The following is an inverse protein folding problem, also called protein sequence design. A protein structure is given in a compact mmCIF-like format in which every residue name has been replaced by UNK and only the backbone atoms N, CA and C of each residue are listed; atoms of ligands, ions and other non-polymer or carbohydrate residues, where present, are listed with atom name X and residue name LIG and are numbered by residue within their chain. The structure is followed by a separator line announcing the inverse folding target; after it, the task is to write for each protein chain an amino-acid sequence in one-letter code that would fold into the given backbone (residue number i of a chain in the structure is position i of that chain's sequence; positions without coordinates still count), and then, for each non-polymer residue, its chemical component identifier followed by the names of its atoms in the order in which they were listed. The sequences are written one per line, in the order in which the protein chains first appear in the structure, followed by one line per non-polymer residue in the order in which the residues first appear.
data_IF_084363035869
#
_entry.id   IF_084363035869
#
_cell.length_a   1.000
_cell.length_b   1.000
_cell.length_c   1.000
_cell.angle_alpha   90.00
_cell.angle_beta   90.00
_cell.angle_gamma   90.00
#
_symmetry.space_group_name_H-M   'P 1'
#
loop_
_entity.id
_entity.type
_entity.pdbx_description
1 polymer ?
#
# COMPACT_ATOMS: atom_id res chain seq x y z
N UNK A 1 46.75 4.13 -81.45
CA UNK A 1 47.09 3.47 -80.64
C UNK A 1 47.32 3.64 -79.47
N UNK A 2 46.57 3.53 -78.47
CA UNK A 2 46.54 4.19 -76.88
C UNK A 2 46.25 2.53 -75.92
N UNK A 3 47.33 2.75 -75.64
CA UNK A 3 46.60 1.38 -73.76
C UNK A 3 46.08 2.02 -73.04
N UNK A 4 44.71 1.24 -73.07
CA UNK A 4 44.07 1.63 -71.55
C UNK A 4 44.65 1.28 -70.10
N UNK A 5 44.67 1.95 -69.28
CA UNK A 5 45.01 1.72 -68.33
C UNK A 5 44.09 1.30 -67.30
N UNK A 6 43.65 0.42 -66.83
CA UNK A 6 43.07 -0.70 -65.80
C UNK A 6 43.06 0.07 -64.21
N UNK A 7 42.34 0.71 -63.77
CA UNK A 7 42.55 1.47 -62.20
C UNK A 7 41.77 0.03 -61.52
N UNK A 8 42.58 -0.98 -60.62
CA UNK A 8 42.21 -1.58 -59.60
C UNK A 8 41.68 -0.78 -58.88
N UNK A 9 40.68 -0.56 -58.10
CA UNK A 9 39.98 -0.57 -56.70
C UNK A 9 40.27 -1.11 -55.66
N UNK A 10 40.64 -1.08 -54.45
CA UNK A 10 40.74 -1.27 -53.90
C UNK A 10 39.70 -1.17 -52.68
N UNK A 11 38.89 -2.32 -52.43
CA UNK A 11 37.14 -2.00 -51.86
C UNK A 11 38.08 -2.42 -49.89
N UNK A 12 38.10 -1.00 -49.04
CA UNK A 12 38.34 -1.15 -47.76
C UNK A 12 37.28 -1.73 -46.83
N UNK A 13 37.38 -2.93 -46.31
CA UNK A 13 35.93 -3.25 -45.65
C UNK A 13 36.72 -2.71 -44.39
N UNK A 14 35.57 -1.75 -43.76
CA UNK A 14 35.69 -0.97 -42.59
C UNK A 14 35.25 -2.12 -41.56
N UNK A 15 35.52 -2.87 -40.18
CA UNK A 15 34.93 -3.58 -39.35
C UNK A 15 34.16 -2.58 -38.82
N UNK A 16 32.66 -3.10 -38.30
CA UNK A 16 31.65 -2.55 -37.71
C UNK A 16 32.11 -2.87 -36.63
N UNK A 17 32.19 -2.05 -35.48
CA UNK A 17 32.32 -2.06 -33.54
C UNK A 17 30.80 -2.22 -33.19
N UNK A 18 30.75 -3.27 -33.42
CA UNK A 18 29.00 -3.43 -32.54
C UNK A 18 29.71 -3.41 -30.82
N UNK A 19 29.27 -2.10 -30.47
CA UNK A 19 29.55 -1.41 -29.12
C UNK A 19 28.84 -2.40 -28.54
N UNK A 20 28.49 -3.27 -27.54
CA UNK A 20 27.68 -3.96 -26.40
C UNK A 20 26.87 -2.91 -25.43
N UNK A 21 25.84 -2.95 -25.82
CA UNK A 21 24.87 -1.75 -25.08
C UNK A 21 25.22 -2.15 -23.36
N UNK A 22 25.52 -1.25 -22.37
CA UNK A 22 25.91 -1.05 -20.91
C UNK A 22 24.56 -2.22 -20.21
N UNK A 23 25.47 -3.47 -19.95
CA UNK A 23 23.65 -3.98 -18.89
C UNK A 23 23.56 -2.89 -18.02
N UNK A 24 22.18 -2.57 -18.33
CA UNK A 24 21.54 -2.03 -16.70
C UNK A 24 20.92 -2.96 -16.20
N UNK A 25 21.71 -2.50 -15.13
CA UNK A 25 21.17 -3.95 -13.82
C UNK A 25 19.58 -3.80 -13.61
N UNK A 26 19.19 -4.74 -14.03
CA UNK A 26 17.29 -4.81 -13.48
C UNK A 26 17.41 -4.59 -12.03
N UNK A 27 16.91 -3.07 -11.76
CA UNK A 27 16.65 -2.53 -10.32
C UNK A 27 15.78 -3.53 -9.66
N UNK A 28 16.48 -4.81 -9.18
CA UNK A 28 15.50 -5.64 -8.00
C UNK A 28 15.32 -4.89 -7.32
N UNK A 29 13.69 -4.48 -6.69
CA UNK A 29 13.41 -4.26 -5.80
C UNK A 29 13.95 -4.90 -5.09
N UNK A 30 14.55 -4.48 -4.22
CA UNK A 30 15.20 -5.09 -2.72
C UNK A 30 13.61 -5.83 -1.81
N UNK A 31 13.45 -6.90 -2.04
CA UNK A 31 12.57 -7.15 -1.09
C UNK A 31 12.73 -6.65 0.41
N UNK A 32 12.45 -6.13 1.54
CA UNK A 32 13.07 -5.82 2.52
C UNK A 32 12.11 -7.06 3.02
N UNK A 33 13.43 -7.85 3.89
CA UNK A 33 13.63 -9.27 4.77
C UNK A 33 13.61 -8.60 5.82
N UNK A 34 12.14 -8.29 6.05
CA UNK A 34 11.88 -8.18 7.34
C UNK A 34 11.54 -9.62 7.78
N UNK A 35 11.76 -9.80 8.82
CA UNK A 35 11.39 -11.22 9.44
C UNK A 35 9.56 -11.08 8.75
N UNK A 36 8.81 -12.06 8.60
CA UNK A 36 7.27 -12.19 8.35
C UNK A 36 6.46 -11.61 9.21
N UNK A 37 7.00 -11.70 10.37
CA UNK A 37 6.82 -11.75 11.56
C UNK A 37 6.62 -9.88 12.33
N UNK A 38 7.69 -9.53 11.68
CA UNK A 38 8.13 -7.97 11.62
C UNK A 38 7.12 -7.14 11.01
N UNK A 39 6.28 -7.69 9.71
CA UNK A 39 5.22 -6.70 9.26
C UNK A 39 3.81 -6.79 9.84
N UNK A 40 2.92 -5.81 10.15
CA UNK A 40 1.65 -5.53 10.73
C UNK A 40 0.87 -4.54 10.30
N UNK A 41 -0.61 -4.96 9.09
CA UNK A 41 -1.41 -3.50 9.88
C UNK A 41 -2.10 -4.04 10.02
N UNK A 42 -3.25 -3.03 11.02
CA UNK A 42 -4.20 -3.54 11.19
C UNK A 42 -5.33 -2.18 11.24
N UNK A 43 -6.48 -2.58 10.82
CA UNK A 43 -7.54 -1.47 10.58
C UNK A 43 -8.91 -2.12 11.77
N UNK A 44 -9.66 -1.13 12.45
CA UNK A 44 -10.48 -1.44 13.40
C UNK A 44 -12.00 -0.58 12.52
N UNK A 45 -12.91 -0.57 12.31
CA UNK A 45 -13.78 0.46 11.86
C UNK A 45 -15.09 0.18 13.10
N UNK A 46 -15.15 1.42 13.73
CA UNK A 46 -16.07 1.04 14.78
C UNK A 46 -17.58 1.65 14.95
N UNK A 47 -18.28 1.85 15.60
CA UNK A 47 -19.92 2.10 14.70
C UNK A 47 -20.26 3.86 14.65
N UNK A 48 -21.58 3.56 14.32
CA UNK A 48 -22.18 5.04 13.96
C UNK A 48 -23.19 5.15 13.97
N UNK A 49 -24.23 6.12 14.19
CA UNK A 49 -25.44 6.01 14.52
C UNK A 49 -26.07 5.99 13.36
N UNK A 50 -25.99 4.88 12.88
CA UNK A 50 -26.45 3.80 11.72
C UNK A 50 -26.21 2.38 11.74
N UNK A 51 -26.34 2.01 10.65
CA UNK A 51 -25.92 0.35 9.99
C UNK A 51 -24.38 0.58 9.32
N UNK A 52 -23.19 1.13 9.98
CA UNK A 52 -22.31 1.46 9.49
C UNK A 52 -21.59 -0.68 9.90
N UNK A 53 -20.92 -0.96 9.27
CA UNK A 53 -20.32 -2.14 9.31
C UNK A 53 -18.90 -1.97 10.57
N UNK A 54 -19.15 -2.86 11.17
CA UNK A 54 -18.31 -2.79 12.44
C UNK A 54 -17.27 -3.76 12.83
N UNK A 55 -15.96 -4.07 12.46
CA UNK A 55 -15.00 -5.19 12.27
C UNK A 55 -13.83 -4.72 12.63
N UNK A 56 -12.96 -5.60 12.80
CA UNK A 56 -11.45 -5.38 12.95
C UNK A 56 -10.71 -6.62 11.65
N UNK A 57 -9.84 -5.98 10.94
CA UNK A 57 -8.78 -6.45 9.72
C UNK A 57 -7.40 -6.52 10.21
N UNK A 58 -6.37 -7.48 10.32
CA UNK A 58 -5.19 -7.36 10.46
C UNK A 58 -4.66 -8.25 9.18
N UNK A 59 -3.27 -7.58 8.74
CA UNK A 59 -2.41 -8.22 7.76
C UNK A 59 -1.12 -8.57 8.43
N UNK A 60 -0.29 -9.48 7.80
CA UNK A 60 0.51 -10.18 8.70
C UNK A 60 1.49 -10.04 7.65
N UNK A 61 2.98 -9.60 7.18
CA UNK A 61 3.84 -9.79 6.35
C UNK A 61 3.55 -11.42 5.65
N UNK A 62 3.78 -12.45 6.19
CA UNK A 62 3.20 -13.46 5.13
C UNK A 62 1.94 -13.75 4.29
N UNK A 63 1.34 -12.62 4.60
CA UNK A 63 0.16 -12.61 4.42
C UNK A 63 -1.76 -13.35 4.29
N UNK A 64 -0.97 -13.24 5.54
CA UNK A 64 -2.16 -14.25 6.64
C UNK A 64 -3.00 -12.56 6.93
N UNK A 65 -4.74 -12.72 6.99
CA UNK A 65 -5.53 -11.81 6.96
C UNK A 65 -6.19 -12.65 7.86
N UNK A 66 -6.34 -11.38 8.93
CA UNK A 66 -7.36 -11.45 10.38
C UNK A 66 -8.52 -10.90 10.20
N UNK A 67 -9.45 -11.12 10.06
CA UNK A 67 -10.77 -10.44 10.28
C UNK A 67 -12.06 -10.77 11.72
N UNK A 68 -12.21 -10.00 12.01
CA UNK A 68 -13.36 -10.11 13.22
C UNK A 68 -14.47 -9.30 13.03
N UNK A 69 -15.51 -9.70 12.01
CA UNK A 69 -16.63 -9.03 12.15
C UNK A 69 -17.86 -9.31 13.14
N UNK A 70 -18.35 -7.99 13.70
CA UNK A 70 -18.92 -7.81 14.86
C UNK A 70 -20.30 -7.21 14.80
N UNK A 71 -20.26 -6.92 13.73
CA UNK A 71 -22.33 -6.00 13.47
C UNK A 71 -22.17 -5.58 12.14
N UNK A 72 -23.35 -4.96 11.61
CA UNK A 72 -23.30 -4.71 10.40
C UNK A 72 -22.55 -5.53 9.44
N UNK A 73 -22.69 -6.90 9.05
CA UNK A 73 -21.10 -7.53 8.05
C UNK A 73 -21.67 -8.66 7.92
N UNK A 74 -21.37 -9.53 6.96
CA UNK A 74 -21.87 -10.59 6.72
C UNK A 74 -21.67 -11.62 7.27
N UNK A 75 -20.42 -11.75 7.58
CA UNK A 75 -19.89 -12.80 8.29
C UNK A 75 -19.31 -12.19 9.81
N UNK A 76 -19.64 -12.59 10.81
CA UNK A 76 -19.90 -12.04 12.27
C UNK A 76 -18.55 -13.34 12.67
N UNK A 77 -18.12 -12.44 13.75
CA UNK A 77 -17.09 -13.64 14.47
C UNK A 77 -15.81 -13.83 13.86
N UNK A 78 -14.82 -14.90 13.89
CA UNK A 78 -13.39 -14.64 13.53
C UNK A 78 -12.94 -15.29 12.30
N UNK A 79 -12.88 -14.78 11.26
CA UNK A 79 -12.47 -15.65 10.14
C UNK A 79 -10.97 -15.45 9.55
N UNK A 80 -10.10 -16.52 9.21
CA UNK A 80 -8.53 -16.26 8.39
C UNK A 80 -9.20 -16.44 6.94
N UNK A 81 -7.88 -15.29 6.20
CA UNK A 81 -7.63 -15.53 4.59
C UNK A 81 -6.20 -15.47 4.92
N UNK A 82 -5.80 -15.48 3.63
CA UNK A 82 -4.51 -15.28 3.03
C UNK A 82 -4.93 -14.23 1.29
N UNK A 83 -3.40 -13.56 1.36
CA UNK A 83 -3.05 -12.70 0.61
C UNK A 83 -2.08 -12.71 0.06
N UNK A 84 -1.66 -12.79 -1.29
CA UNK A 84 -0.38 -12.85 -1.66
C UNK A 84 0.91 -12.28 -0.74
N UNK A 85 2.18 -12.45 0.00
CA UNK A 85 2.60 -11.57 0.94
C UNK A 85 3.10 -10.50 0.27
N UNK A 86 3.59 -10.41 -0.99
CA UNK A 86 3.88 -9.10 -1.77
C UNK A 86 2.56 -7.84 -2.01
N UNK A 87 1.51 -8.64 -1.79
CA UNK A 87 0.77 -7.24 -2.02
C UNK A 87 0.52 -6.97 -0.12
N UNK A 88 0.87 -7.43 0.76
CA UNK A 88 1.67 -6.72 1.75
C UNK A 88 2.52 -5.76 1.80
N UNK A 89 3.60 -6.18 1.50
CA UNK A 89 4.96 -5.23 1.23
C UNK A 89 4.14 -3.87 0.52
N UNK A 90 3.74 -4.23 -1.22
CA UNK A 90 3.20 -2.94 -1.66
C UNK A 90 2.39 -2.06 -0.88
N UNK A 91 1.31 -2.35 -0.26
CA UNK A 91 0.48 -1.52 0.76
C UNK A 91 1.61 -1.06 1.95
N UNK A 92 2.75 -1.92 2.59
CA UNK A 92 3.09 -0.78 3.51
C UNK A 92 4.17 0.23 2.70
N UNK A 93 4.43 -0.02 1.43
CA UNK A 93 5.58 1.14 0.29
C UNK A 93 4.45 2.12 0.52
N UNK A 94 2.81 1.71 0.15
CA UNK A 94 2.31 2.78 -0.32
C UNK A 94 2.10 3.64 1.57
N UNK A 95 1.98 2.64 1.97
CA UNK A 95 2.04 3.42 3.31
C UNK A 95 2.71 4.66 3.84
N UNK A 96 4.29 4.16 3.29
CA UNK A 96 5.16 5.12 3.63
C UNK A 96 5.14 5.96 2.91
N UNK A 97 5.56 6.18 1.91
CA UNK A 97 5.35 6.53 0.44
C UNK A 97 4.30 8.09 0.84
N UNK A 98 2.88 7.72 1.40
CA UNK A 98 1.96 9.09 1.84
C UNK A 98 2.54 9.34 2.88
N UNK A 99 3.50 9.37 4.03
CA UNK A 99 3.71 9.88 4.90
C UNK A 99 3.18 9.53 6.64
N UNK A 100 2.51 8.01 6.07
CA UNK A 100 1.43 7.80 7.55
C UNK A 100 2.13 7.57 8.48
N UNK A 101 3.62 7.43 8.66
CA UNK A 101 4.40 7.26 10.10
C UNK A 101 4.42 8.81 10.47
N UNK A 102 4.30 9.78 9.93
CA UNK A 102 3.89 11.02 10.18
C UNK A 102 2.97 12.12 10.81
N UNK A 103 1.95 11.13 10.48
CA UNK A 103 0.50 11.61 11.14
C UNK A 103 0.28 11.77 12.31
N UNK A 104 -0.34 13.02 12.69
CA UNK A 104 -1.20 12.89 14.34
C UNK A 104 -1.40 11.55 14.34
N UNK A 105 -1.63 11.14 15.83
CA UNK A 105 -1.86 9.78 16.35
C UNK A 105 -3.38 10.09 16.27
N UNK A 106 -4.11 11.30 16.22
CA UNK A 106 -5.24 11.38 16.52
C UNK A 106 -6.15 12.26 15.06
N UNK A 107 -7.06 12.34 14.63
CA UNK A 107 -7.74 13.68 13.91
C UNK A 107 -9.24 12.93 14.68
N UNK A 108 -10.09 14.06 15.29
CA UNK A 108 -11.19 13.98 15.64
C UNK A 108 -11.59 15.00 16.56
N UNK A 109 -12.93 14.90 17.53
CA UNK A 109 -13.33 16.05 18.22
C UNK A 109 -12.59 16.47 19.28
N UNK A 110 -12.38 18.34 19.01
CA UNK A 110 -11.29 18.91 20.04
C UNK A 110 -9.83 18.96 18.72
N UNK A 111 -9.83 18.46 17.99
CA UNK A 111 -8.44 18.95 17.49
C UNK A 111 -8.88 19.83 16.30
N UNK A 112 -7.78 21.22 16.30
CA UNK A 112 -8.65 22.36 15.37
C UNK A 112 -8.47 22.28 13.80
N UNK A 113 -7.76 20.66 13.73
CA UNK A 113 -7.94 20.61 12.03
C UNK A 113 -9.25 20.09 11.83
N UNK A 114 -10.33 19.13 13.03
CA UNK A 114 -11.52 18.97 12.48
C UNK A 114 -12.15 19.38 12.50
N UNK A 115 -12.56 20.99 12.99
CA UNK A 115 -13.08 21.92 12.43
C UNK A 115 -14.02 22.44 10.87
N UNK A 116 -15.37 22.54 10.71
CA UNK A 116 -16.27 22.32 11.52
C UNK A 116 -16.37 20.04 11.65
N UNK A 117 -16.67 20.39 13.23
CA UNK A 117 -16.66 18.92 12.97
C UNK A 117 -17.99 18.29 13.12
N UNK A 118 -18.32 17.29 12.67
CA UNK A 118 -19.35 16.50 12.39
C UNK A 118 -19.50 15.27 13.43
N UNK A 119 -20.65 15.04 13.89
CA UNK A 119 -20.88 13.73 15.12
C UNK A 119 -21.31 12.59 14.23
N UNK A 120 -21.48 11.56 15.33
CA UNK A 120 -22.47 9.98 14.53
C UNK A 120 -21.81 9.58 13.22
N UNK A 121 -20.39 9.81 13.59
CA UNK A 121 -19.75 8.96 12.25
C UNK A 121 -18.76 7.99 12.79
N UNK A 122 -18.48 7.01 11.91
CA UNK A 122 -17.15 6.19 12.57
C UNK A 122 -16.31 6.82 12.71
N UNK A 123 -15.07 6.37 13.68
CA UNK A 123 -14.01 6.22 13.93
C UNK A 123 -13.40 5.00 13.19
N UNK A 124 -12.39 5.14 12.16
CA UNK A 124 -11.46 4.30 11.84
C UNK A 124 -10.11 4.52 12.76
N UNK A 125 -9.65 2.89 13.24
CA UNK A 125 -8.44 3.04 13.60
C UNK A 125 -7.81 2.04 12.93
N UNK A 126 -5.85 2.58 12.35
CA UNK A 126 -5.31 1.66 11.59
C UNK A 126 -4.07 1.48 12.76
N UNK A 127 -3.17 0.56 12.83
CA UNK A 127 -1.72 0.62 13.16
C UNK A 127 -0.91 -0.31 11.99
N UNK A 128 0.08 0.09 11.85
CA UNK A 128 0.88 0.24 11.25
C UNK A 128 2.42 -0.33 12.17
N UNK A 129 3.02 -1.25 11.84
CA UNK A 129 4.19 -2.16 12.37
C UNK A 129 5.44 -2.58 11.32
N UNK A 130 6.10 -1.85 11.05
CA UNK A 130 7.39 -2.27 10.36
C UNK A 130 8.41 -2.51 11.01
N UNK A 131 9.23 -4.14 11.46
CA UNK A 131 10.30 -4.22 12.21
C UNK A 131 9.95 -2.95 13.83
N UNK A 132 10.77 -2.07 14.00
CA UNK A 132 11.18 -1.63 15.36
C UNK A 132 10.28 -0.69 15.47
N UNK A 133 9.24 -0.18 14.41
CA UNK A 133 8.47 0.79 14.04
C UNK A 133 7.52 0.80 14.36
N UNK A 134 6.08 1.37 14.79
CA UNK A 134 5.06 1.21 14.86
C UNK A 134 4.03 2.89 14.88
N UNK A 135 3.15 2.76 14.39
CA UNK A 135 2.20 3.96 14.23
C UNK A 135 0.85 3.63 14.15
N UNK A 136 0.34 4.07 15.09
CA UNK A 136 -1.41 4.45 15.44
C UNK A 136 -1.96 5.72 14.78
N UNK A 137 -3.02 5.90 14.20
CA UNK A 137 -3.82 6.73 14.01
C UNK A 137 -5.28 6.47 14.12
N UNK A 138 -5.88 7.36 14.65
CA UNK A 138 -7.73 7.86 14.99
C UNK A 138 -8.13 8.14 13.99
N UNK A 139 -8.79 8.02 13.21
CA UNK A 139 -9.59 9.47 12.46
C UNK A 139 -11.14 8.93 12.80
N UNK A 140 -11.18 9.84 13.10
CA UNK A 140 -13.26 10.30 13.17
C UNK A 140 -13.22 10.94 12.16
N UNK A 141 -14.49 10.21 11.27
CA UNK A 141 -14.99 10.59 10.11
C UNK A 141 -15.80 11.69 9.92
N UNK A 142 -15.94 12.60 11.26
CA UNK A 142 -16.70 13.59 11.17
C UNK A 142 -15.76 15.03 11.24
N UNK A 143 -14.15 14.32 11.07
CA UNK A 143 -13.09 15.69 11.19
C UNK A 143 -13.14 16.07 9.74
N UNK A 144 -13.43 17.35 9.70
CA UNK A 144 -13.52 18.19 8.19
C UNK A 144 -12.22 17.92 7.50
N UNK A 145 -11.13 18.02 8.11
CA UNK A 145 -9.61 18.34 7.30
C UNK A 145 -8.35 17.41 7.41
N UNK A 146 -9.27 16.11 7.96
CA UNK A 146 -7.94 15.18 8.10
C UNK A 146 -6.65 15.61 6.61
N UNK A 147 -5.62 15.01 7.02
CA UNK A 147 -4.52 14.29 5.86
C UNK A 147 -5.78 13.72 4.72
N UNK A 148 -5.66 14.41 3.57
CA UNK A 148 -6.47 14.02 1.77
C UNK A 148 -5.99 12.65 1.72
N UNK A 149 -5.08 12.07 2.13
CA UNK A 149 -4.45 10.62 1.80
C UNK A 149 -5.00 9.38 3.07
N UNK A 150 -5.37 10.38 3.97
CA UNK A 150 -6.13 9.20 5.02
C UNK A 150 -6.84 7.96 4.35
N UNK A 151 -8.23 8.80 4.30
CA UNK A 151 -9.60 8.22 3.73
C UNK A 151 -8.99 7.19 2.96
N UNK A 152 -8.01 7.29 2.07
CA UNK A 152 -7.88 6.62 0.70
C UNK A 152 -6.89 5.10 1.09
N UNK A 153 -6.14 5.79 1.82
CA UNK A 153 -5.07 4.23 2.66
C UNK A 153 -6.14 3.30 3.59
N UNK A 154 -7.14 3.58 4.10
CA UNK A 154 -8.13 2.86 4.63
C UNK A 154 -8.78 2.36 3.98
N UNK A 155 -9.84 2.78 2.82
CA UNK A 155 -9.52 1.81 1.99
C UNK A 155 -8.94 0.85 1.04
N UNK A 156 -7.43 1.71 1.30
CA UNK A 156 -6.08 0.48 0.49
C UNK A 156 -6.17 -0.42 1.74
N UNK A 157 -6.34 -0.72 2.54
CA UNK A 157 -5.78 -1.45 3.60
C UNK A 157 -7.33 -2.04 3.47
N UNK A 158 -8.58 -2.38 3.29
CA UNK A 158 -9.49 -3.06 3.52
C UNK A 158 -9.69 -4.04 2.22
N UNK A 159 -9.34 -3.34 1.04
CA UNK A 159 -9.08 -3.54 -0.51
C UNK A 159 -7.88 -4.88 -0.71
N UNK A 160 -6.54 -4.56 0.02
CA UNK A 160 -6.26 -5.41 -0.45
C UNK A 160 -6.26 -6.47 1.10
N UNK A 161 -6.69 -6.52 1.93
CA UNK A 161 -7.20 -7.41 2.93
C UNK A 161 -8.54 -8.32 2.04
N UNK A 162 -9.15 -8.24 1.49
CA UNK A 162 -9.89 -8.12 0.56
C UNK A 162 -11.70 -8.19 1.68
N UNK A 163 -11.33 -7.31 2.31
CA UNK A 163 -12.58 -7.68 3.49
C UNK A 163 -13.62 -7.49 3.26
N UNK A 164 -14.41 -7.14 1.81
CA UNK A 164 -15.63 -7.11 0.99
C UNK A 164 -16.86 -8.37 0.85
N UNK A 165 -16.01 -9.68 0.93
CA UNK A 165 -16.30 -11.10 0.75
C UNK A 165 -17.13 -11.28 2.47
N UNK A 166 -16.52 -10.29 3.19
CA UNK A 166 -16.46 -10.65 5.27
C UNK A 166 -18.23 -9.56 5.37
N UNK A 167 -18.00 -8.37 4.62
CA UNK A 167 -18.59 -7.41 4.76
C UNK A 167 -19.74 -7.43 4.27
N UNK A 168 -19.97 -7.96 2.69
CA UNK A 168 -21.51 -8.41 1.93
C UNK A 168 -21.51 -6.67 1.45
N UNK A 169 -20.56 -6.09 1.04
CA UNK A 169 -20.49 -5.18 -0.37
C UNK A 169 -20.79 -6.12 -1.74
#
# INVERSE_FOLDING_TARGET
MRPALALLGVLATAPCCTRPAPDVPAGGVRARAGAPDSVRVSLERTPCFGSCPVYTVALEGSGTVRFEGRRFVKDTGRTVGTVPPGRVDSLVAELEAAGYFTFADRYGLGESVCEPYATDLPTVITEVRVGARAKRVEHDHGCAHPPGSLSALEQRIDEVAGVAKWVGE
#
